data_IF_826564784247
#
_entry.id   IF_826564784247
#
_cell.length_a   1.000
_cell.length_b   1.000
_cell.length_c   1.000
_cell.angle_alpha   90.00
_cell.angle_beta   90.00
_cell.angle_gamma   90.00
#
_symmetry.space_group_name_H-M   'P 1'
#
loop_
_entity.id
_entity.type
_entity.pdbx_description
1 polymer ?
#
# COMPACT_ATOMS: atom_id res chain seq x y z
N UNK A 1 -14.18 19.67 8.56
CA UNK A 1 -13.31 18.47 9.59
C UNK A 1 -11.98 18.15 9.44
N UNK A 2 -10.57 18.19 10.82
CA UNK A 2 -9.62 17.61 10.17
C UNK A 2 -9.53 16.09 9.93
N UNK A 3 -9.53 15.73 8.76
CA UNK A 3 -9.20 13.92 8.80
C UNK A 3 -8.24 13.64 9.51
N UNK A 4 -7.07 13.94 9.00
CA UNK A 4 -6.01 13.24 9.72
C UNK A 4 -5.80 12.87 10.87
N UNK A 5 -6.24 13.54 12.04
CA UNK A 5 -6.40 12.98 13.30
C UNK A 5 -7.07 11.66 13.78
N UNK A 6 -7.93 11.32 12.24
CA UNK A 6 -9.26 10.23 12.39
C UNK A 6 -9.05 9.46 11.39
N UNK A 7 -7.65 9.39 10.64
CA UNK A 7 -7.07 8.52 9.63
C UNK A 7 -5.76 7.93 9.92
N UNK A 8 -6.14 6.78 9.55
CA UNK A 8 -5.52 5.54 9.87
C UNK A 8 -4.93 4.65 8.40
N UNK A 9 -4.08 4.60 8.19
CA UNK A 9 -3.54 3.99 7.03
C UNK A 9 -2.83 2.53 7.00
N UNK A 10 -2.98 1.79 6.29
CA UNK A 10 -2.76 0.51 6.67
C UNK A 10 -1.36 0.12 4.90
N UNK A 11 -0.26 -0.64 4.97
CA UNK A 11 0.48 -0.52 4.35
C UNK A 11 0.54 -2.62 4.57
N UNK A 12 1.38 -3.50 3.63
CA UNK A 12 1.64 -4.43 3.63
C UNK A 12 3.12 -4.19 3.36
N UNK A 13 4.19 -4.48 4.39
CA UNK A 13 5.41 -4.45 3.82
C UNK A 13 6.34 -5.49 3.76
N UNK A 14 6.08 -6.46 2.73
CA UNK A 14 6.71 -7.59 2.42
C UNK A 14 6.32 -8.55 3.12
N UNK A 15 5.47 -8.49 3.60
CA UNK A 15 4.04 -10.06 3.99
C UNK A 15 4.32 -11.21 2.80
N UNK A 16 5.30 -12.34 2.94
CA UNK A 16 5.63 -13.11 2.28
C UNK A 16 6.65 -12.77 1.22
N UNK A 17 7.48 -11.94 1.71
CA UNK A 17 8.87 -11.74 1.06
C UNK A 17 9.77 -12.22 1.80
N UNK A 18 10.56 -13.38 1.52
CA UNK A 18 11.51 -14.26 2.39
C UNK A 18 13.01 -14.07 1.70
N UNK A 19 13.05 -14.09 0.03
CA UNK A 19 14.25 -13.38 -0.94
C UNK A 19 14.77 -12.27 -0.02
N UNK A 20 16.33 -12.62 -0.06
CA UNK A 20 16.91 -10.92 1.14
C UNK A 20 16.94 -10.08 -0.43
N UNK A 21 17.41 -10.03 -1.78
CA UNK A 21 17.55 -9.35 -2.95
C UNK A 21 16.22 -8.54 -3.00
N UNK A 22 14.86 -9.29 -2.51
CA UNK A 22 13.56 -8.95 -3.04
C UNK A 22 13.04 -7.49 -1.70
N UNK A 23 13.83 -8.03 -0.84
CA UNK A 23 13.41 -7.57 0.48
C UNK A 23 14.01 -6.07 0.62
N UNK A 24 15.53 -5.92 0.34
CA UNK A 24 16.28 -5.01 0.23
C UNK A 24 15.78 -4.17 -1.62
N UNK A 25 15.30 -4.46 -2.65
CA UNK A 25 15.04 -3.97 -3.74
C UNK A 25 13.23 -3.20 -2.77
N UNK A 26 12.57 -3.92 -2.09
CA UNK A 26 11.40 -3.47 -1.45
C UNK A 26 11.49 -2.34 -0.49
N UNK A 27 12.02 -2.61 0.73
CA UNK A 27 12.84 -1.69 1.16
C UNK A 27 13.18 -0.20 1.21
N UNK A 28 14.12 -0.16 -0.13
CA UNK A 28 14.63 0.94 -0.55
C UNK A 28 14.01 1.59 -1.45
N UNK A 29 12.48 0.79 -2.13
CA UNK A 29 11.47 1.69 -2.35
C UNK A 29 10.45 2.28 -1.98
N UNK A 30 10.32 1.52 -0.57
CA UNK A 30 9.31 1.86 0.22
C UNK A 30 9.88 3.40 0.90
N UNK A 31 11.10 3.18 1.24
CA UNK A 31 12.09 4.25 2.02
C UNK A 31 11.90 5.56 0.80
N UNK A 32 11.91 5.43 -0.09
CA UNK A 32 12.04 6.63 -1.55
C UNK A 32 10.71 7.08 -1.77
N UNK A 33 9.62 6.12 -2.07
CA UNK A 33 8.13 6.59 -2.30
C UNK A 33 7.42 6.73 -0.89
N UNK A 34 6.69 5.67 -0.43
CA UNK A 34 5.46 5.73 0.63
C UNK A 34 5.55 5.92 1.98
N UNK A 35 6.77 5.68 2.24
CA UNK A 35 7.36 6.50 3.49
C UNK A 35 7.57 7.72 3.87
N UNK A 36 8.15 8.84 3.24
CA UNK A 36 7.95 10.23 2.68
C UNK A 36 6.79 10.63 2.76
N UNK A 37 5.83 9.90 2.04
CA UNK A 37 4.20 10.01 1.27
C UNK A 37 3.59 10.38 2.32
N UNK A 38 3.53 9.15 2.98
CA UNK A 38 2.34 8.64 4.20
C UNK A 38 3.31 9.54 5.83
N UNK A 39 4.44 9.61 5.98
CA UNK A 39 4.67 10.53 6.84
C UNK A 39 4.40 11.60 7.51
N UNK A 40 4.45 12.33 6.39
CA UNK A 40 3.66 13.65 6.34
C UNK A 40 1.94 13.66 6.92
N UNK A 41 1.03 12.81 6.62
CA UNK A 41 -0.53 12.77 7.41
C UNK A 41 -0.38 12.14 8.70
N UNK A 42 0.88 11.54 9.19
CA UNK A 42 1.55 11.25 10.34
C UNK A 42 1.77 12.33 10.89
N UNK A 43 2.42 13.17 10.81
CA UNK A 43 3.11 14.46 11.32
C UNK A 43 1.81 15.45 11.40
N UNK A 44 0.40 14.93 10.67
CA UNK A 44 -0.73 15.46 10.90
C UNK A 44 -1.65 15.04 12.11
N UNK A 45 -1.22 13.94 12.63
CA UNK A 45 -2.25 12.97 13.39
C UNK A 45 -2.02 12.32 12.95
N UNK A 46 -2.45 11.16 11.45
CA UNK A 46 -2.59 10.35 11.25
C UNK A 46 -1.86 8.91 11.76
N UNK A 47 -2.35 8.06 11.93
CA UNK A 47 -1.79 6.48 12.41
C UNK A 47 -1.25 5.64 11.23
N UNK A 48 -0.80 5.14 11.19
CA UNK A 48 -0.06 3.94 9.88
C UNK A 48 0.03 2.29 10.86
N UNK A 49 -0.98 1.79 10.28
CA UNK A 49 -0.64 0.29 10.34
C UNK A 49 0.71 -0.48 9.14
N UNK A 50 2.04 -0.46 9.88
CA UNK A 50 2.71 -1.61 8.78
C UNK A 50 2.75 -3.02 8.75
N UNK A 51 1.87 -3.63 8.31
CA UNK A 51 1.60 -5.24 8.64
C UNK A 51 2.64 -6.10 7.76
N UNK A 52 3.40 -6.44 8.79
CA UNK A 52 4.64 -7.35 8.49
C UNK A 52 4.30 -8.88 8.58
N UNK A 53 5.06 -10.03 7.68
CA UNK A 53 5.46 -10.99 8.43
C UNK A 53 6.10 -11.12 9.63
N UNK A 54 5.36 -12.48 10.65
CA UNK A 54 5.58 -12.29 11.69
C UNK A 54 7.10 -13.21 11.81
N UNK A 55 7.38 -13.71 10.74
CA UNK A 55 8.58 -14.72 10.39
C UNK A 55 9.87 -14.17 9.96
N UNK A 56 9.62 -12.25 10.17
CA UNK A 56 10.56 -11.27 9.72
C UNK A 56 11.99 -11.25 10.32
N UNK A 57 12.72 -11.82 10.44
CA UNK A 57 14.25 -11.27 11.13
C UNK A 57 14.20 -10.17 12.40
N UNK A 58 14.55 -9.95 12.98
CA UNK A 58 14.76 -8.77 13.95
C UNK A 58 15.90 -8.03 13.60
N UNK A 59 16.64 -7.96 12.52
CA UNK A 59 17.49 -7.24 11.69
C UNK A 59 16.81 -6.76 11.18
N UNK A 60 15.68 -7.18 9.68
CA UNK A 60 14.81 -6.43 9.45
C UNK A 60 13.77 -5.75 9.86
N UNK A 61 13.40 -6.05 10.84
CA UNK A 61 12.44 -5.32 11.78
C UNK A 61 12.96 -4.52 12.42
N UNK A 62 14.26 -4.26 12.84
CA UNK A 62 14.59 -3.27 13.26
C UNK A 62 15.36 -2.09 12.45
N UNK A 63 15.77 -2.54 11.17
CA UNK A 63 15.97 -1.91 9.87
C UNK A 63 14.38 -0.69 9.68
N UNK A 64 13.10 -1.53 9.72
CA UNK A 64 12.24 -0.88 9.17
C UNK A 64 11.75 0.18 10.15
N UNK A 65 11.85 -0.26 11.75
CA UNK A 65 11.83 0.57 12.97
C UNK A 65 13.32 1.62 12.71
N UNK A 66 13.88 1.83 12.37
CA UNK A 66 14.99 2.73 12.09
C UNK A 66 14.61 3.90 11.15
N UNK A 67 14.04 3.39 9.82
CA UNK A 67 13.54 4.33 8.41
C UNK A 67 12.04 5.11 9.29
N UNK A 68 11.31 4.46 10.16
CA UNK A 68 10.16 5.21 10.68
C UNK A 68 10.87 5.86 11.73
N UNK A 69 11.79 5.68 12.54
CA UNK A 69 12.49 6.77 13.84
C UNK A 69 13.28 8.12 12.97
N UNK A 70 13.54 7.67 11.68
CA UNK A 70 14.38 8.69 11.10
C UNK A 70 13.42 9.78 10.33
N UNK A 71 12.18 8.93 9.75
CA UNK A 71 11.10 9.83 9.36
C UNK A 71 10.11 11.12 10.20
N UNK A 72 10.61 10.68 11.75
CA UNK A 72 9.88 11.35 12.77
C UNK A 72 8.57 10.94 13.32
N UNK A 73 7.75 9.65 13.35
CA UNK A 73 6.75 9.00 13.09
C UNK A 73 6.86 8.08 13.86
N UNK A 74 7.19 7.73 14.70
CA UNK A 74 7.13 6.21 15.79
C UNK A 74 5.87 6.59 16.22
N UNK A 75 5.56 7.53 16.68
CA UNK A 75 4.46 7.50 17.96
C UNK A 75 3.42 6.99 16.89
N UNK A 76 3.19 7.67 15.69
CA UNK A 76 1.96 7.32 14.74
C UNK A 76 1.76 6.01 14.09
N UNK A 77 3.10 5.45 14.19
CA UNK A 77 3.55 3.69 13.39
C UNK A 77 3.27 2.65 14.51
N UNK A 78 2.38 1.66 14.06
CA UNK A 78 2.66 0.36 14.34
C UNK A 78 3.01 -0.67 13.91
N UNK A 79 3.80 -1.56 14.25
CA UNK A 79 4.09 -3.04 13.45
C UNK A 79 3.40 -4.00 13.91
N UNK A 80 2.08 -4.58 13.06
CA UNK A 80 1.21 -5.36 12.84
C UNK A 80 2.42 -6.88 12.75
N UNK A 81 2.62 -7.51 12.86
CA UNK A 81 3.15 -9.01 12.40
C UNK A 81 2.09 -9.70 12.65
N UNK A 82 2.06 -10.63 10.93
CA UNK A 82 1.00 -11.61 10.87
C UNK A 82 1.46 -12.97 10.56
N UNK A 83 0.71 -13.69 10.25
CA UNK A 83 1.80 -15.44 9.58
C UNK A 83 1.09 -14.96 8.05
N UNK A 84 0.00 -14.96 7.78
CA UNK A 84 -0.21 -14.57 6.00
C UNK A 84 -1.59 -13.63 6.14
N UNK A 85 -1.13 -13.08 5.27
CA UNK A 85 -1.59 -12.03 5.00
C UNK A 85 -3.44 -12.09 4.79
N UNK A 86 -3.86 -12.76 4.84
CA UNK A 86 -5.48 -13.00 5.10
C UNK A 86 -5.88 -13.14 6.83
N UNK A 87 -5.05 -12.90 7.67
CA UNK A 87 -5.04 -12.74 8.98
C UNK A 87 -5.13 -11.34 9.34
N UNK A 88 -4.31 -10.32 8.56
CA UNK A 88 -4.46 -8.55 8.34
C UNK A 88 -5.83 -8.36 8.69
N UNK A 89 -7.03 -9.21 8.03
CA UNK A 89 -7.72 -8.16 8.18
C UNK A 89 -8.80 -8.26 9.65
N UNK A 90 -8.37 -9.52 10.28
CA UNK A 90 -8.83 -9.97 11.85
C UNK A 90 -8.13 -9.15 12.83
N UNK A 91 -6.84 -8.73 12.66
CA UNK A 91 -5.50 -8.42 13.29
C UNK A 91 -5.79 -6.52 13.42
N UNK A 92 -6.10 -6.30 11.90
CA UNK A 92 -6.17 -4.87 11.65
C UNK A 92 -7.83 -4.68 12.50
N UNK A 93 -8.77 -5.39 12.49
CA UNK A 93 -9.97 -5.22 12.90
C UNK A 93 -9.67 -4.76 14.77
N UNK A 94 -9.23 -5.54 15.23
CA UNK A 94 -9.34 -5.53 16.74
C UNK A 94 -8.43 -4.67 16.80
N UNK A 95 -7.29 -4.37 16.32
CA UNK A 95 -6.62 -2.68 16.87
C UNK A 95 -7.07 -1.95 16.95
N UNK A 96 -8.21 -1.65 15.65
CA UNK A 96 -9.12 -0.78 15.32
C UNK A 96 -10.31 -0.47 16.06
N UNK A 97 -10.59 -1.31 17.26
CA UNK A 97 -11.57 -1.60 18.00
C UNK A 97 -11.22 -1.16 19.03
N UNK A 98 -9.79 -1.41 19.98
CA UNK A 98 -8.95 -0.98 20.89
C UNK A 98 -8.58 0.84 21.01
N UNK A 99 -8.28 1.56 19.39
CA UNK A 99 -7.37 2.45 19.52
C UNK A 99 -8.55 3.27 18.79
N UNK A 100 -9.86 3.20 18.43
CA UNK A 100 -10.20 4.63 17.88
C UNK A 100 -11.77 4.22 19.45
N UNK A 101 -12.25 5.42 19.47
CA UNK A 101 -13.24 6.03 20.16
C UNK A 101 -14.52 5.99 19.62
N UNK A 102 -15.09 4.84 19.45
CA UNK A 102 -16.55 4.69 18.75
C UNK A 102 -16.43 5.56 17.52
N UNK A 103 -15.93 6.27 17.72
CA UNK A 103 -16.09 7.31 16.13
C UNK A 103 -15.96 6.94 14.97
N UNK A 104 -16.44 7.77 14.12
CA UNK A 104 -16.17 7.39 12.57
C UNK A 104 -14.71 7.76 12.45
N UNK A 105 -13.97 6.71 11.82
CA UNK A 105 -12.14 6.60 11.40
C UNK A 105 -11.91 6.62 10.21
N UNK A 106 -11.22 7.52 9.19
CA UNK A 106 -10.88 7.03 7.71
C UNK A 106 -9.93 5.74 7.71
N UNK A 107 -10.21 5.34 6.66
CA UNK A 107 -9.32 3.88 6.08
C UNK A 107 -8.84 4.33 5.55
N UNK A 108 -7.66 4.12 5.01
CA UNK A 108 -6.88 4.05 3.77
C UNK A 108 -5.29 3.10 3.64
N UNK A 109 -5.94 2.04 2.59
CA UNK A 109 -4.76 0.83 2.40
C UNK A 109 -3.75 1.53 1.20
N UNK A 110 -2.88 1.95 1.72
CA UNK A 110 -1.70 2.09 0.30
C UNK A 110 -0.26 1.03 0.04
N UNK A 111 -0.30 0.46 -1.08
CA UNK A 111 0.67 -0.62 -1.27
C UNK A 111 2.39 0.08 -0.66
N UNK A 112 3.57 -0.63 -0.61
CA UNK A 112 4.48 -0.46 -0.37
C UNK A 112 5.43 0.35 -1.25
N UNK A 113 4.98 0.44 -2.47
CA UNK A 113 5.48 1.38 -3.93
C UNK A 113 4.56 2.42 -4.47
N UNK A 114 3.35 3.09 -3.68
CA UNK A 114 2.68 3.99 -4.51
C UNK A 114 2.86 5.21 -3.36
N UNK A 115 2.58 6.20 -4.11
CA UNK A 115 2.23 7.20 -3.08
C UNK A 115 0.76 8.05 -3.67
N UNK A 116 0.93 9.20 -2.65
CA UNK A 116 -0.57 9.95 -2.36
C UNK A 116 -0.12 11.40 -2.87
N UNK A 117 -1.22 12.17 -3.15
CA UNK A 117 -0.96 13.76 -2.77
C UNK A 117 -1.01 14.90 -2.14
N UNK A 118 -0.08 15.35 -1.68
CA UNK A 118 -0.31 16.29 0.38
C UNK A 118 -1.36 16.76 0.41
N UNK A 119 -2.49 16.81 -0.59
CA UNK A 119 -3.69 17.36 -0.49
C UNK A 119 -4.43 16.50 -0.44
N UNK A 120 -4.21 14.69 -0.28
CA UNK A 120 -5.20 13.69 -0.53
C UNK A 120 -6.21 13.82 0.38
N UNK A 121 -5.98 13.57 2.09
CA UNK A 121 -7.04 13.27 3.19
C UNK A 121 -7.98 15.21 2.75
N UNK A 122 -7.23 16.36 2.84
CA UNK A 122 -8.08 17.22 2.71
C UNK A 122 -9.13 17.84 1.90
N UNK A 123 -8.70 17.25 0.09
CA UNK A 123 -9.88 17.07 -0.43
C UNK A 123 -10.69 15.35 -0.51
N UNK A 124 -10.72 14.51 0.41
CA UNK A 124 -11.63 13.41 0.55
C UNK A 124 -12.52 14.06 1.76
N UNK A 125 -11.87 14.82 2.00
CA UNK A 125 -13.02 15.83 3.38
C UNK A 125 -13.81 16.16 2.90
N UNK A 126 -13.90 16.92 1.89
CA UNK A 126 -14.93 17.59 0.83
C UNK A 126 -16.36 17.04 1.10
N UNK A 127 -16.05 15.63 0.62
CA UNK A 127 -17.08 14.89 0.39
C UNK A 127 -17.70 14.16 1.85
N UNK A 128 -16.92 14.04 3.03
CA UNK A 128 -17.49 13.70 4.03
C UNK A 128 -17.92 14.21 4.59
N UNK A 129 -19.18 13.54 5.88
CA UNK A 129 -20.33 14.23 6.91
C UNK A 129 -19.54 13.45 8.03
N UNK A 130 -19.65 13.97 9.81
CA UNK A 130 -19.64 13.16 10.69
C UNK A 130 -20.70 11.98 10.93
N UNK A 131 -21.75 12.17 10.42
CA UNK A 131 -23.10 11.59 10.78
C UNK A 131 -23.23 9.74 10.37
N UNK A 132 -22.53 10.27 8.76
CA UNK A 132 -22.89 9.50 8.09
C UNK A 132 -21.74 8.80 7.12
N UNK A 133 -21.00 7.59 7.22
CA UNK A 133 -20.21 6.64 5.89
C UNK A 133 -20.05 7.16 5.43
N UNK A 134 -19.07 6.86 4.21
CA UNK A 134 -18.71 7.15 2.80
C UNK A 134 -17.80 6.14 2.49
N UNK A 135 -17.71 5.82 1.22
CA UNK A 135 -16.90 5.37 0.53
C UNK A 135 -16.49 6.57 -0.51
N UNK A 136 -14.61 7.51 -0.45
CA UNK A 136 -14.51 8.43 -1.34
C UNK A 136 -13.24 7.57 -2.06
N UNK A 137 -13.84 7.91 -3.30
CA UNK A 137 -12.20 7.63 -4.50
C UNK A 137 -11.89 9.08 -5.21
N UNK A 138 -10.43 8.81 -5.56
CA UNK A 138 -10.12 10.04 -6.41
C UNK A 138 -9.54 9.23 -7.78
N UNK A 139 -10.18 9.31 -8.39
CA UNK A 139 -10.13 8.80 -9.57
C UNK A 139 -8.97 9.16 -10.78
N UNK A 140 -8.52 10.19 -10.27
CA UNK A 140 -7.15 10.86 -11.40
C UNK A 140 -5.77 11.11 -10.41
N UNK A 141 -4.89 9.97 -11.23
CA UNK A 141 -3.32 9.92 -11.00
C UNK A 141 -2.56 10.00 -12.00
N UNK A 142 -1.02 9.21 -11.61
CA UNK A 142 -0.04 9.30 -12.33
C UNK A 142 0.13 7.73 -12.47
N UNK A 143 0.26 6.94 -13.19
CA UNK A 143 1.06 5.83 -14.10
C UNK A 143 2.69 6.08 -13.85
N UNK A 144 3.52 5.77 -13.31
CA UNK A 144 4.63 5.79 -13.41
C UNK A 144 5.59 4.63 -13.43
N UNK A 145 6.41 4.92 -14.60
CA UNK A 145 7.81 3.95 -15.16
C UNK A 145 8.76 4.42 -14.10
N UNK A 146 8.89 3.82 -12.98
CA UNK A 146 9.72 4.28 -12.27
C UNK A 146 10.96 5.12 -11.99
N UNK A 147 11.84 3.42 -12.56
CA UNK A 147 13.66 3.44 -12.90
C UNK A 147 13.43 4.39 -14.38
N UNK A 148 12.53 4.78 -15.00
CA UNK A 148 12.56 5.60 -16.31
C UNK A 148 12.79 6.91 -15.82
N UNK A 149 11.72 7.33 -15.03
CA UNK A 149 11.47 8.83 -14.61
C UNK A 149 10.17 9.06 -15.55
N UNK A 150 9.49 8.74 -15.79
CA UNK A 150 8.19 8.59 -16.97
C UNK A 150 7.27 8.58 -15.98
N UNK A 151 5.85 9.19 -16.27
CA UNK A 151 4.75 9.65 -15.87
C UNK A 151 3.68 9.40 -17.26
N UNK A 152 2.53 9.05 -17.03
CA UNK A 152 1.65 9.16 -17.73
C UNK A 152 0.06 9.35 -17.35
N UNK A 153 -1.06 9.98 -17.08
CA UNK A 153 -2.23 10.03 -16.92
C UNK A 153 -2.81 8.80 -16.83
N UNK A 154 -3.59 8.60 -15.83
CA UNK A 154 -4.23 7.44 -15.47
C UNK A 154 -5.86 7.43 -14.47
N UNK A 155 -6.87 7.02 -15.19
CA UNK A 155 -7.59 7.12 -13.76
C UNK A 155 -7.69 5.55 -13.75
N UNK A 156 -8.23 5.67 -12.17
CA UNK A 156 -8.60 4.44 -11.62
C UNK A 156 -9.65 4.55 -10.42
N UNK A 157 -10.73 3.58 -10.83
CA UNK A 157 -12.31 4.37 -10.22
C UNK A 157 -12.27 3.73 -8.60
N UNK A 158 -11.40 2.70 -8.13
CA UNK A 158 -11.06 1.86 -7.43
C UNK A 158 -10.27 1.35 -7.11
N UNK A 159 -8.90 1.67 -6.26
CA UNK A 159 -7.83 1.24 -6.08
C UNK A 159 -6.90 1.26 -4.64
N UNK A 160 -6.58 0.31 -4.22
CA UNK A 160 -5.81 0.26 -3.01
C UNK A 160 -5.57 1.74 -2.36
N UNK A 161 -4.63 2.98 -3.12
CA UNK A 161 -3.87 3.82 -2.77
C UNK A 161 -4.81 4.67 -2.88
N UNK A 162 -5.87 4.81 -3.41
CA UNK A 162 -6.73 6.37 -3.89
C UNK A 162 -8.17 6.20 -3.37
N UNK A 163 -8.09 5.15 -2.77
CA UNK A 163 -9.95 4.81 -1.58
C UNK A 163 -9.38 4.85 -0.60
N UNK A 164 -10.20 6.07 0.04
CA UNK A 164 -10.56 6.33 1.77
C UNK A 164 -12.05 6.15 2.12
N UNK A 165 -12.20 5.07 2.86
CA UNK A 165 -13.46 4.37 3.91
C UNK A 165 -13.52 5.36 4.74
N UNK A 166 -14.72 5.97 4.91
CA UNK A 166 -15.00 6.78 5.85
C UNK A 166 -16.22 5.94 7.07
N UNK A 167 -16.41 5.33 7.93
CA UNK A 167 -17.08 4.95 8.76
C UNK A 167 -16.73 4.40 10.04
N UNK A 168 -17.50 3.23 10.78
CA UNK A 168 -16.91 2.64 11.83
C UNK A 168 -16.28 1.98 12.03
N UNK A 169 -15.38 1.31 13.31
CA UNK A 169 -14.39 1.07 13.55
C UNK A 169 -14.91 -0.84 13.11
N UNK A 170 -16.11 -1.12 13.57
CA UNK A 170 -16.92 -1.73 13.55
C UNK A 170 -16.82 -2.91 12.02
N UNK A 171 -17.45 -2.01 11.23
CA UNK A 171 -17.26 -2.01 9.83
C UNK A 171 -16.02 -2.33 8.94
N UNK A 172 -14.83 -2.41 9.83
CA UNK A 172 -13.81 -2.11 9.27
C UNK A 172 -13.30 -3.57 8.55
N UNK A 173 -13.52 -5.09 9.27
CA UNK A 173 -13.18 -6.25 8.95
C UNK A 173 -13.72 -6.43 7.76
N UNK A 174 -15.37 -5.83 7.21
CA UNK A 174 -15.94 -6.59 5.93
C UNK A 174 -15.68 -5.84 5.03
N UNK A 175 -15.32 -4.42 5.41
CA UNK A 175 -14.37 -3.61 4.20
C UNK A 175 -13.05 -3.88 3.82
N UNK A 176 -11.91 -4.46 5.04
CA UNK A 176 -10.62 -4.94 3.97
C UNK A 176 -10.50 -6.36 3.59
N UNK A 177 -11.50 -7.21 4.13
CA UNK A 177 -11.97 -8.49 3.41
C UNK A 177 -12.26 -8.71 1.75
N UNK A 178 -12.29 -7.13 1.62
CA UNK A 178 -13.49 -7.38 0.32
C UNK A 178 -12.09 -6.67 -0.69
N UNK A 179 -12.03 -7.28 -1.78
CA UNK A 179 -10.65 -6.70 -2.77
C UNK A 179 -11.04 -5.25 -3.23
N UNK A 180 -10.42 -4.77 -3.87
CA UNK A 180 -10.40 -2.96 -3.78
C UNK A 180 -11.46 -2.45 -5.44
N UNK A 181 -11.71 -4.32 -6.29
CA UNK A 181 -12.44 -3.97 -7.39
C UNK A 181 -14.05 -4.49 -7.07
N UNK A 182 -14.55 -4.44 -5.59
CA UNK A 182 -15.74 -5.61 -5.18
C UNK A 182 -15.64 -4.37 -4.02
N UNK A 183 -14.69 -3.24 -4.03
CA UNK A 183 -15.67 -2.16 -2.89
C UNK A 183 -17.20 -1.47 -3.55
N UNK A 184 -17.26 -0.98 -4.72
CA UNK A 184 -18.37 -0.60 -4.97
C UNK A 184 -19.48 -1.50 -4.52
N UNK A 185 -19.26 -2.85 -4.62
CA UNK A 185 -20.61 -3.80 -4.56
C UNK A 185 -20.93 -3.91 -2.89
N UNK A 186 -19.69 -3.87 -1.64
CA UNK A 186 -20.08 -3.79 -0.73
C UNK A 186 -20.51 -2.82 -0.58
N UNK A 187 -20.35 -1.83 -0.96
CA UNK A 187 -20.69 -0.23 -0.08
C UNK A 187 -21.97 -0.20 -0.20
N UNK A 188 -22.62 -0.69 -1.84
CA UNK A 188 -24.38 -0.37 -2.02
C UNK A 188 -24.48 -1.76 -1.37
N UNK A 189 -24.28 -2.69 -0.57
CA UNK A 189 -24.77 -3.60 -0.03
C UNK A 189 -24.74 -3.46 1.55
N UNK A 190 -24.07 -2.47 1.88
CA UNK A 190 -24.46 -1.89 3.75
C UNK A 190 -24.42 -0.20 3.49
N UNK A 191 -25.60 0.37 2.19
CA UNK A 191 -26.29 1.27 2.45
C UNK A 191 -24.89 2.69 2.70
N UNK A 192 -23.75 1.97 2.07
CA UNK A 192 -22.77 3.16 2.08
C UNK A 192 -22.70 4.18 1.08
N UNK A 193 -22.66 5.72 0.84
CA UNK A 193 -22.71 6.36 -0.25
C UNK A 193 -21.56 6.12 -0.31
N UNK A 194 -21.23 6.01 -2.18
CA UNK A 194 -19.85 6.38 -2.79
C UNK A 194 -19.81 7.29 -3.71
N UNK A 195 -18.59 7.96 -3.52
CA UNK A 195 -17.95 9.36 -4.49
C UNK A 195 -16.82 9.14 -4.77
N UNK A 196 -16.83 9.06 -6.40
CA UNK A 196 -15.73 9.61 -6.99
C UNK A 196 -15.88 10.72 -7.40
N UNK A 197 -14.27 11.27 -7.34
CA UNK A 197 -14.32 12.47 -6.90
C UNK A 197 -12.93 12.36 -8.54
N UNK A 198 -13.49 12.79 -9.04
CA UNK A 198 -12.42 13.36 -10.84
C UNK A 198 -12.13 14.47 -11.20
N UNK A 199 -12.66 15.74 -10.12
CA UNK A 199 -12.05 16.44 -10.46
C UNK A 199 -10.58 17.46 -10.06
N UNK A 200 -9.77 17.89 -10.66
CA UNK A 200 -8.91 18.33 -10.71
C UNK A 200 -7.38 17.69 -10.53
N UNK A 201 -6.38 17.86 -9.87
CA UNK A 201 -5.11 17.60 -9.69
C UNK A 201 -4.98 16.05 -9.96
N UNK A 202 -3.63 15.31 -10.35
CA UNK A 202 -3.29 13.95 -9.85
C UNK A 202 -3.19 13.78 -8.44
N UNK A 203 -4.58 12.87 -7.54
CA UNK A 203 -4.06 12.46 -6.39
C UNK A 203 -3.37 11.07 -5.50
N UNK A 204 -2.94 10.48 -6.92
CA UNK A 204 -2.13 9.42 -6.40
C UNK A 204 -1.46 8.68 -7.51
N UNK A 205 -0.26 7.91 -7.03
CA UNK A 205 0.73 7.83 -8.26
C UNK A 205 1.09 6.12 -7.74
N UNK A 206 0.92 5.53 -9.10
CA UNK A 206 0.48 4.01 -9.31
C UNK A 206 2.09 3.81 -10.01
N UNK A 207 2.69 3.40 -8.91
CA UNK A 207 4.09 2.72 -9.43
C UNK A 207 4.39 1.71 -10.21
N UNK A 208 5.54 1.85 -11.13
CA UNK A 208 5.47 -0.05 -11.51
C UNK A 208 6.90 -0.27 -11.57
N UNK A 209 7.46 -0.97 -11.39
CA UNK A 209 8.34 -2.16 -11.41
C UNK A 209 8.66 -3.05 -11.24
N UNK A 210 9.85 -3.51 -11.51
CA UNK A 210 10.22 -5.14 -12.23
C UNK A 210 9.81 -6.10 -11.25
N UNK A 211 10.01 -5.53 -10.09
CA UNK A 211 9.39 -7.05 -9.02
C UNK A 211 7.79 -6.77 -8.90
N UNK A 212 6.96 -6.17 -9.60
CA UNK A 212 5.51 -6.63 -9.70
C UNK A 212 5.32 -7.61 -10.22
N UNK A 213 3.95 -8.25 -9.62
CA UNK A 213 4.03 -9.74 -10.02
C UNK A 213 3.07 -9.79 -11.23
N UNK A 214 3.06 -8.80 -12.23
CA UNK A 214 2.18 -8.66 -13.15
C UNK A 214 2.89 -7.62 -14.41
N UNK A 215 3.03 -8.44 -15.75
CA UNK A 215 3.17 -8.04 -16.91
C UNK A 215 3.92 -6.27 -16.74
N UNK A 216 5.14 -6.43 -16.12
CA UNK A 216 5.56 -5.51 -16.12
C UNK A 216 6.24 -4.53 -17.50
N UNK A 217 6.89 -5.82 -18.39
CA UNK A 217 7.58 -5.29 -19.49
C UNK A 217 6.18 -4.71 -20.36
N UNK A 218 5.19 -5.55 -20.63
CA UNK A 218 3.91 -4.63 -21.25
C UNK A 218 3.53 -3.52 -20.45
N UNK A 219 3.07 -3.32 -18.95
CA UNK A 219 2.69 -2.11 -18.92
C UNK A 219 4.05 -0.80 -18.72
N UNK A 220 5.25 -1.33 -18.54
CA UNK A 220 6.33 0.03 -18.66
C UNK A 220 6.37 -0.04 -20.73
N UNK A 221 6.39 -0.67 -21.19
CA UNK A 221 6.14 -0.47 -22.61
C UNK A 221 5.03 0.32 -23.14
N UNK A 222 3.99 -0.16 -22.51
CA UNK A 222 3.04 1.07 -22.59
C UNK A 222 2.65 2.47 -22.01
N UNK A 223 3.45 2.35 -20.53
CA UNK A 223 3.66 3.74 -20.48
C UNK A 223 4.65 4.57 -21.34
N UNK A 224 5.29 4.33 -21.87
CA UNK A 224 6.62 4.47 -22.22
C UNK A 224 6.15 5.11 -23.95
N UNK A 225 5.30 4.53 -24.45
CA UNK A 225 5.32 4.10 -25.89
C UNK A 225 3.29 5.71 -25.98
N UNK A 226 3.04 6.07 -24.44
CA UNK A 226 2.28 6.72 -24.65
C UNK A 226 1.96 8.02 -24.97
N UNK A 227 1.38 8.57 -25.99
CA UNK A 227 1.71 9.90 -26.73
C UNK A 227 1.76 11.09 -25.00
N UNK A 228 0.93 10.70 -24.50
CA UNK A 228 0.75 11.49 -23.15
C UNK A 228 2.14 11.13 -22.06
N UNK A 229 2.69 10.56 -22.14
CA UNK A 229 4.06 10.80 -21.52
C UNK A 229 4.60 11.69 -21.22
N UNK A 230 5.48 12.03 -20.20
CA UNK A 230 5.94 13.15 -19.67
C UNK A 230 6.97 12.71 -18.42
N UNK A 231 8.23 13.68 -18.17
CA UNK A 231 9.15 13.34 -17.11
C UNK A 231 8.21 13.69 -15.63
N UNK A 232 8.98 12.96 -14.93
CA UNK A 232 8.85 13.12 -13.58
C UNK A 232 9.53 14.56 -13.19
N UNK A 233 8.35 15.91 -12.86
CA UNK A 233 9.30 16.90 -12.73
C UNK A 233 9.84 16.98 -11.30
N UNK A 234 10.27 18.40 -10.95
CA UNK A 234 10.31 18.21 -9.53
C UNK A 234 9.20 18.50 -8.76
N UNK A 235 8.44 19.26 -9.05
CA UNK A 235 6.85 19.74 -8.92
C UNK A 235 6.28 17.87 -8.44
N UNK A 236 6.19 17.47 -9.54
CA UNK A 236 5.84 15.97 -8.77
C UNK A 236 6.04 15.07 -7.86
N UNK A 237 7.45 15.45 -7.47
CA UNK A 237 8.35 14.87 -6.58
C UNK A 237 7.83 15.22 -5.16
N UNK A 238 7.84 16.59 -5.55
CA UNK A 238 7.45 17.18 -4.43
C UNK A 238 5.74 17.15 -3.70
N UNK A 239 4.84 17.40 -4.68
CA UNK A 239 3.18 16.83 -4.55
C UNK A 239 3.03 15.57 -3.74
N UNK A 240 4.34 14.29 -4.24
CA UNK A 240 3.51 13.16 -3.81
C UNK A 240 4.49 12.95 -3.14
N UNK A 241 5.11 13.62 -2.35
CA UNK A 241 6.40 13.71 -0.93
C UNK A 241 7.41 12.44 -1.17
N UNK A 242 8.05 12.55 -2.49
CA UNK A 242 8.87 11.68 -3.05
C UNK A 242 10.30 11.90 -2.30
N UNK A 243 11.53 11.01 -1.83
CA UNK A 243 12.47 11.74 -0.98
C UNK A 243 13.44 11.83 -2.48
N UNK A 244 14.06 12.82 -2.73
CA UNK A 244 14.55 12.77 -4.13
C UNK A 244 16.00 12.31 -4.46
N UNK A 245 16.88 12.33 -3.49
CA UNK A 245 18.19 11.68 -3.54
C UNK A 245 17.44 10.23 -3.25
N UNK A 246 17.35 9.59 -2.15
CA UNK A 246 16.42 8.01 -2.16
C UNK A 246 15.92 7.74 -3.21
N UNK A 247 14.92 8.36 -4.14
CA UNK A 247 14.78 8.19 -5.46
C UNK A 247 16.07 7.81 -6.43
N UNK A 248 16.60 8.58 -6.71
CA UNK A 248 18.07 8.73 -7.59
C UNK A 248 18.65 7.22 -6.98
N UNK A 249 19.10 7.45 -6.19
CA UNK A 249 19.61 6.26 -5.83
C UNK A 249 18.66 4.71 -5.79
N UNK A 250 17.43 4.99 -5.66
CA UNK A 250 16.97 3.47 -5.92
C UNK A 250 16.70 3.73 -7.43
N UNK A 251 16.56 4.21 -8.24
CA UNK A 251 16.54 4.24 -9.93
C UNK A 251 17.65 3.43 -10.32
N UNK A 252 19.05 4.21 -9.77
CA UNK A 252 20.28 3.58 -10.39
C UNK A 252 19.98 2.06 -9.65
N UNK A 253 19.84 2.18 -8.30
CA UNK A 253 19.85 0.54 -7.69
C UNK A 253 18.82 -0.47 -8.79
N UNK A 254 18.03 0.02 -8.83
CA UNK A 254 16.59 -0.57 -9.65
C UNK A 254 17.07 -1.05 -11.14
N UNK A 255 18.14 -0.55 -11.62
CA UNK A 255 18.47 -0.48 -13.39
C UNK A 255 19.22 -2.36 -13.34
N UNK A 256 19.98 -2.42 -12.29
CA UNK A 256 20.78 -3.45 -12.13
C UNK A 256 20.07 -4.58 -11.71
N UNK A 257 19.27 -4.47 -10.71
CA UNK A 257 18.54 -5.33 -9.98
C UNK A 257 17.67 -6.56 -10.59
N UNK A 258 17.46 -7.36 -10.41
CA UNK A 258 16.63 -8.57 -10.75
C UNK A 258 15.41 -8.45 -10.93
N UNK A 259 14.93 -8.84 -11.35
CA UNK A 259 12.79 -9.20 -11.90
C UNK A 259 12.57 -10.04 -11.15
N UNK A 260 11.26 -10.07 -10.35
CA UNK A 260 11.00 -11.54 -10.71
C UNK A 260 10.76 -11.77 -11.93
N UNK A 261 11.11 -13.17 -11.60
CA UNK A 261 11.11 -14.11 -13.15
C UNK A 261 9.21 -14.33 -13.17
N UNK A 262 8.94 -15.02 -14.76
CA UNK A 262 7.62 -15.34 -15.24
C UNK A 262 6.58 -15.92 -13.85
N UNK A 263 7.06 -16.32 -12.71
CA UNK A 263 6.18 -17.10 -12.23
C UNK A 263 5.29 -16.22 -11.32
N UNK A 264 4.10 -16.15 -10.76
CA UNK A 264 3.28 -15.12 -10.48
C UNK A 264 4.09 -15.47 -8.82
N UNK A 265 3.95 -14.83 -8.11
CA UNK A 265 4.71 -15.38 -6.58
C UNK A 265 3.41 -15.11 -5.80
N UNK A 266 2.17 -14.22 -6.21
CA UNK A 266 1.07 -14.40 -5.60
C UNK A 266 0.60 -16.13 -5.83
N UNK A 267 0.46 -16.01 -6.77
CA UNK A 267 -0.16 -17.51 -7.30
C UNK A 267 0.28 -19.13 -6.62
N UNK A 268 1.74 -18.39 -6.28
CA UNK A 268 2.91 -20.38 -5.32
C UNK A 268 1.95 -19.87 -4.41
N UNK A 269 1.67 -18.57 -3.48
CA UNK A 269 1.33 -18.68 -2.43
C UNK A 269 -0.16 -18.86 -1.86
N UNK A 270 -0.68 -18.79 -3.27
CA UNK A 270 -2.49 -18.69 -2.93
C UNK A 270 -2.78 -20.08 -2.63
N UNK A 271 -2.60 -21.53 -2.82
CA UNK A 271 -2.63 -22.65 -2.87
C UNK A 271 -2.31 -23.09 -1.50
N UNK A 272 -1.07 -22.46 -0.77
CA UNK A 272 -0.16 -22.79 0.28
C UNK A 272 -1.61 -21.92 1.41
N UNK A 273 -2.09 -20.48 1.22
CA UNK A 273 -2.70 -19.78 2.31
C UNK A 273 -3.89 -20.78 2.52
N UNK A 274 -4.67 -20.67 1.47
CA UNK A 274 -5.93 -21.76 0.66
C UNK A 274 -5.86 -22.81 1.55
N UNK A 275 -4.99 -24.12 1.93
CA UNK A 275 -4.77 -24.57 2.51
C UNK A 275 -4.59 -24.49 3.83
N UNK A 276 -3.67 -23.64 4.51
CA UNK A 276 -3.30 -23.00 5.69
C UNK A 276 -4.91 -22.52 6.53
N UNK A 277 -6.28 -22.29 5.83
CA UNK A 277 -7.17 -21.57 5.95
C UNK A 277 -7.66 -23.22 6.19
N UNK A 278 -7.75 -24.09 5.12
CA UNK A 278 -8.54 -25.35 5.23
C UNK A 278 -8.22 -26.37 6.51
N UNK A 279 -6.78 -26.42 6.98
CA UNK A 279 -5.81 -27.07 7.88
C UNK A 279 -5.42 -26.32 9.05
N UNK A 280 -6.18 -25.54 9.82
CA UNK A 280 -5.61 -24.38 10.79
C UNK A 280 -4.83 -25.03 11.73
N UNK A 281 -4.70 -26.31 11.90
CA UNK A 281 -3.55 -26.65 13.11
C UNK A 281 -2.42 -27.47 12.45
N UNK A 282 -2.53 -27.50 10.95
CA UNK A 282 -0.89 -27.21 9.95
C UNK A 282 -0.62 -25.51 9.76
N UNK A 283 -1.29 -25.36 10.17
CA UNK A 283 -0.85 -23.37 9.91
C UNK A 283 0.79 -23.36 9.46
N UNK A 284 1.67 -24.00 10.94
CA UNK A 284 3.33 -23.50 10.83
C UNK A 284 3.85 -24.31 9.82
N UNK A 285 3.24 -25.47 9.27
CA UNK A 285 3.72 -26.49 8.10
C UNK A 285 3.71 -25.82 7.08
N UNK A 286 1.97 -24.96 6.40
CA UNK A 286 2.54 -24.47 5.26
C UNK A 286 2.89 -23.03 5.24
N UNK A 287 3.29 -22.44 6.40
CA UNK A 287 3.69 -21.28 6.90
C UNK A 287 5.61 -21.37 6.03
N UNK A 288 6.09 -22.57 6.86
CA UNK A 288 7.35 -22.95 6.51
C UNK A 288 7.32 -23.39 4.69
N UNK A 289 6.10 -24.12 3.89
CA UNK A 289 6.07 -24.48 2.74
C UNK A 289 6.21 -23.15 2.27
N UNK A 290 5.85 -21.84 2.70
CA UNK A 290 5.24 -20.78 2.04
C UNK A 290 7.15 -19.72 2.04
N UNK A 291 7.32 -20.09 2.93
CA UNK A 291 9.06 -19.49 2.85
C UNK A 291 9.97 -20.14 1.99
N UNK A 292 10.02 -21.90 2.11
CA UNK A 292 10.91 -22.72 1.36
C UNK A 292 10.30 -21.99 -0.25
N UNK A 293 9.13 -22.02 -0.90
CA UNK A 293 8.52 -21.25 -1.79
C UNK A 293 8.99 -20.08 -2.45
N UNK A 294 9.33 -19.33 -1.79
CA UNK A 294 9.38 -17.51 -1.61
C UNK A 294 10.67 -17.00 -1.48
N UNK A 295 11.53 -18.30 -0.83
CA UNK A 295 13.29 -18.03 -0.55
C UNK A 295 13.74 -17.18 -1.77
N UNK A 296 14.03 -18.38 -2.42
CA UNK A 296 14.75 -17.99 -3.84
C UNK A 296 14.26 -17.15 -5.10
N UNK A 297 13.07 -16.36 -5.23
CA UNK A 297 12.44 -15.79 -6.35
C UNK A 297 12.92 -15.28 -7.43
N UNK A 298 13.79 -14.33 -6.98
CA UNK A 298 14.95 -13.55 -7.71
C UNK A 298 16.16 -13.91 -8.50
N UNK A 299 16.32 -15.34 -7.98
CA UNK A 299 17.32 -16.14 -8.71
C UNK A 299 17.01 -16.80 -9.98
N UNK A 300 16.08 -16.84 -10.01
CA UNK A 300 15.55 -18.02 -11.07
C UNK A 300 15.72 -17.14 -12.91
#
# INVERSE_FOLDING_TARGET
MELAPRTWFYTRVGIGIFDEAWWEFRTRLFAATILPSVARFCQQGARWVLVIDEDLSDSRVAALKAMVAEAGITSQVTLLPVQFHTDLFDALHVLLLEQADERRVGIVRVDDDDALAADFLSRASQHLREDASALVTMTSGWEVALAERKKRPMELRFGSLNTLYWGLPDTFRSYAAVGHHNLPIWAEKNGIPVVADSEGDRMFMYMRHKQSDSSFGGRRKAILEDPAVHDMTAEAIERFGLDPDRYTAWREFARTAPGTGSAKTWALAADIVAAARAEPEKRAEHKRRLIEATRNVLQQ
#
